data_IF_477005656543
#
_entry.id   IF_477005656543
#
_cell.length_a   1.000
_cell.length_b   1.000
_cell.length_c   1.000
_cell.angle_alpha   90.00
_cell.angle_beta   90.00
_cell.angle_gamma   90.00
#
_symmetry.space_group_name_H-M   'P 1'
#
loop_
_entity.id
_entity.type
_entity.pdbx_description
1 polymer ?
#
# COMPACT_ATOMS: atom_id res chain seq x y z
N UNK A 1 7.61 1.34 16.59
CA UNK A 1 6.65 1.61 17.53
C UNK A 1 4.99 2.69 17.40
N UNK A 2 3.84 2.51 18.23
CA UNK A 2 2.75 2.64 18.01
C UNK A 2 2.60 4.03 17.57
N UNK A 3 3.73 5.51 17.46
CA UNK A 3 3.47 6.48 16.69
C UNK A 3 3.83 6.47 15.01
N UNK A 4 4.89 5.32 14.63
CA UNK A 4 5.13 5.01 13.46
C UNK A 4 3.97 4.21 12.62
N UNK A 5 3.48 3.37 13.47
CA UNK A 5 1.96 2.79 12.76
C UNK A 5 1.13 3.87 12.57
N UNK A 6 0.91 4.68 13.39
CA UNK A 6 -0.39 5.37 13.37
C UNK A 6 -0.37 6.41 12.28
N UNK A 7 1.18 7.22 12.07
CA UNK A 7 1.80 8.10 11.05
C UNK A 7 1.84 7.69 9.74
N UNK A 8 2.20 6.28 9.49
CA UNK A 8 2.45 5.72 8.20
C UNK A 8 1.08 5.36 7.74
N UNK A 9 0.33 4.70 8.61
CA UNK A 9 -1.25 4.18 7.95
C UNK A 9 -2.22 5.77 7.69
N UNK A 10 -1.95 6.99 8.42
CA UNK A 10 -2.35 8.16 7.97
C UNK A 10 -1.71 8.46 6.80
N UNK A 11 -0.97 8.66 6.58
CA UNK A 11 -0.30 8.93 4.99
C UNK A 11 -0.49 8.31 4.36
N UNK A 12 -0.52 7.18 4.16
CA UNK A 12 -1.35 6.02 3.44
C UNK A 12 -2.82 6.66 3.11
N UNK A 13 -3.58 6.79 4.16
CA UNK A 13 -4.64 6.83 3.63
C UNK A 13 -5.29 8.37 2.92
N UNK A 14 -4.12 9.33 3.48
CA UNK A 14 -4.05 10.59 3.06
C UNK A 14 -3.80 10.65 1.69
N UNK A 15 -2.96 10.13 1.33
CA UNK A 15 -2.36 10.03 -0.18
C UNK A 15 -3.39 9.43 -0.76
N UNK A 16 -4.17 8.11 -0.57
CA UNK A 16 -5.24 7.64 -1.31
C UNK A 16 -6.74 8.73 -0.97
N UNK A 17 -7.02 9.71 -0.13
CA UNK A 17 -7.96 10.65 -0.56
C UNK A 17 -7.66 11.29 -1.02
N UNK A 18 -6.71 12.17 -2.12
CA UNK A 18 -6.38 13.16 -2.55
C UNK A 18 -6.17 12.16 -4.51
N UNK A 19 -5.78 11.04 -3.94
CA UNK A 19 -5.27 10.49 -5.27
C UNK A 19 -5.96 8.98 -5.58
N UNK A 20 -6.81 8.03 -4.77
CA UNK A 20 -7.71 7.23 -5.23
C UNK A 20 -9.07 8.09 -5.98
N UNK A 21 -9.64 7.07 -6.06
CA UNK A 21 -10.92 7.43 -7.32
C UNK A 21 -11.69 7.30 -6.27
N UNK A 22 -12.58 8.52 -6.26
CA UNK A 22 -13.85 9.14 -4.98
C UNK A 22 -14.53 7.70 -4.44
N UNK A 23 -15.11 6.64 -5.85
CA UNK A 23 -16.17 5.83 -5.52
C UNK A 23 -15.04 4.09 -4.98
N UNK A 24 -13.89 4.11 -4.90
CA UNK A 24 -13.14 3.18 -4.06
C UNK A 24 -14.01 2.98 -3.29
N UNK A 25 -13.75 1.52 -3.07
CA UNK A 25 -14.40 0.55 -2.25
C UNK A 25 -13.65 -0.64 -1.64
N UNK A 26 -12.72 -1.22 -2.47
CA UNK A 26 -11.98 -2.17 -2.30
C UNK A 26 -10.55 -1.77 -2.06
N UNK A 27 -9.91 -2.62 -1.47
CA UNK A 27 -8.57 -2.87 -0.85
C UNK A 27 -7.58 -3.86 -0.71
N UNK A 28 -6.21 -4.04 -1.69
CA UNK A 28 -5.45 -5.34 -1.57
C UNK A 28 -4.75 -4.95 -0.53
N UNK A 29 -4.54 -5.57 0.40
CA UNK A 29 -3.54 -5.08 1.35
C UNK A 29 -2.53 -6.87 1.62
N UNK A 30 -1.13 -6.24 1.25
CA UNK A 30 0.33 -7.13 0.94
C UNK A 30 0.75 -7.17 2.32
N UNK A 31 1.26 -8.44 2.46
CA UNK A 31 1.73 -7.94 4.17
C UNK A 31 1.21 -7.79 5.07
N UNK A 32 0.77 -8.92 6.44
CA UNK A 32 0.07 -8.76 7.41
C UNK A 32 0.42 -8.39 8.58
N UNK A 33 1.68 -7.73 8.82
CA UNK A 33 2.64 -8.22 10.02
C UNK A 33 1.80 -6.60 10.68
N UNK A 34 2.85 -5.91 11.41
CA UNK A 34 2.46 -5.12 12.65
C UNK A 34 1.75 -3.84 11.83
N UNK A 35 2.09 -3.58 10.92
CA UNK A 35 1.71 -2.13 10.16
C UNK A 35 0.34 -2.75 9.64
N UNK A 36 -0.36 -3.87 9.66
CA UNK A 36 -1.35 -4.08 8.34
C UNK A 36 -2.79 -3.45 9.26
N UNK A 37 -3.04 -3.64 10.55
CA UNK A 37 -4.54 -3.19 10.92
C UNK A 37 -4.50 -1.95 11.04
N UNK A 38 -3.68 -1.55 11.24
CA UNK A 38 -3.60 0.37 11.61
C UNK A 38 -3.90 0.89 9.85
N UNK A 39 -2.95 0.09 8.84
CA UNK A 39 -3.79 0.34 7.62
C UNK A 39 -5.12 0.08 7.12
N UNK A 40 -5.27 -1.02 7.51
CA UNK A 40 -7.05 -1.41 7.51
C UNK A 40 -8.17 -0.55 8.21
N UNK A 41 -7.24 -0.11 9.35
CA UNK A 41 -8.50 0.83 9.84
C UNK A 41 -8.45 1.99 9.37
N UNK A 42 -7.26 2.49 8.95
CA UNK A 42 -7.31 3.79 8.75
C UNK A 42 -8.34 4.11 7.15
N UNK A 43 -7.88 3.19 5.98
CA UNK A 43 -8.65 3.32 5.11
C UNK A 43 -10.13 2.57 4.90
N UNK A 44 -10.36 1.94 6.30
CA UNK A 44 -11.61 1.72 6.56
C UNK A 44 -12.69 2.62 6.98
N UNK A 45 -11.87 3.46 8.05
CA UNK A 45 -12.63 4.72 8.80
C UNK A 45 -12.23 6.02 8.16
N UNK A 46 -11.40 6.34 7.51
CA UNK A 46 -11.40 7.69 6.71
C UNK A 46 -11.61 7.24 5.39
N UNK A 47 -11.80 6.44 4.67
CA UNK A 47 -12.37 6.65 3.25
C UNK A 47 -13.28 5.30 2.69
N UNK A 48 -13.94 5.19 3.66
CA UNK A 48 -14.99 4.10 3.56
C UNK A 48 -14.58 2.94 2.59
N UNK A 49 -13.89 2.33 3.13
CA UNK A 49 -12.99 0.92 1.96
C UNK A 49 -14.05 0.04 3.09
N UNK A 50 -14.78 -0.95 2.33
CA UNK A 50 -15.78 -1.94 3.17
C UNK A 50 -15.25 -3.02 2.21
N UNK A 51 -14.48 -3.33 1.58
CA UNK A 51 -13.90 -4.82 1.60
C UNK A 51 -11.90 -5.13 1.39
N UNK A 52 -11.56 -5.77 2.07
CA UNK A 52 -10.18 -5.86 2.23
C UNK A 52 -9.85 -7.42 1.92
N UNK A 53 -8.79 -7.36 1.04
CA UNK A 53 -8.35 -8.40 0.15
C UNK A 53 -7.02 -9.01 1.09
N UNK A 54 -6.68 -9.47 1.41
CA UNK A 54 -5.72 -10.01 3.06
C UNK A 54 -4.37 -10.89 1.98
N UNK A 55 -3.31 -10.43 1.31
CA UNK A 55 -2.40 -12.20 1.56
C UNK A 55 -0.85 -11.70 2.14
N UNK A 56 -0.46 -12.79 2.59
CA UNK A 56 0.82 -13.04 3.48
C UNK A 56 1.56 -14.06 3.19
N UNK A 57 2.83 -14.06 2.75
CA UNK A 57 3.40 -15.48 2.97
C UNK A 57 3.44 -16.39 4.23
N UNK A 58 3.52 -15.49 5.38
CA UNK A 58 2.58 -16.00 6.55
C UNK A 58 1.45 -16.28 7.32
N UNK A 59 0.40 -17.38 6.87
CA UNK A 59 -0.83 -17.48 6.71
C UNK A 59 -1.15 -16.96 8.75
N UNK A 60 -0.41 -17.58 9.86
CA UNK A 60 -0.35 -16.87 10.79
C UNK A 60 -0.98 -15.67 10.92
N UNK A 61 -0.11 -14.81 10.28
CA UNK A 61 -0.05 -13.05 10.68
C UNK A 61 -1.93 -13.20 9.63
N UNK A 62 -2.05 -13.68 8.12
CA UNK A 62 -3.02 -12.97 8.14
C UNK A 62 -4.53 -13.14 8.73
N UNK A 63 -4.22 -14.89 9.26
CA UNK A 63 -5.68 -15.13 10.61
C UNK A 63 -5.45 -14.37 11.80
N UNK A 64 -4.09 -14.38 12.43
CA UNK A 64 -4.48 -12.80 13.50
C UNK A 64 -5.18 -11.44 13.08
N UNK A 65 -4.93 -10.90 12.10
CA UNK A 65 -5.18 -10.07 11.54
C UNK A 65 -6.43 -9.85 11.11
N UNK A 66 -7.33 -10.80 10.58
CA UNK A 66 -8.52 -11.43 10.73
C UNK A 66 -9.31 -11.28 11.93
N UNK A 67 -8.81 -12.20 12.93
CA UNK A 67 -9.39 -12.04 14.20
C UNK A 67 -9.70 -10.98 14.71
N UNK A 68 -8.39 -10.15 14.77
CA UNK A 68 -8.80 -8.51 15.30
C UNK A 68 -9.47 -7.59 14.55
N UNK A 69 -9.58 -7.85 13.52
CA UNK A 69 -10.62 -6.42 12.76
C UNK A 69 -12.10 -7.38 12.78
N UNK A 70 -12.37 -8.49 12.52
CA UNK A 70 -13.48 -9.08 12.48
C UNK A 70 -14.44 -8.76 14.39
N UNK A 71 -13.59 -8.45 15.17
CA UNK A 71 -14.01 -8.93 16.34
C UNK A 71 -14.48 -6.59 16.55
N UNK A 72 -13.35 -5.75 16.02
CA UNK A 72 -13.79 -4.72 16.07
C UNK A 72 -14.92 -3.83 14.79
N UNK A 73 -14.44 -4.47 13.77
CA UNK A 73 -15.44 -3.94 12.06
C UNK A 73 -15.82 -4.88 12.10
N UNK A 74 -17.54 -5.52 12.49
CA UNK A 74 -18.44 -6.49 12.15
C UNK A 74 -18.43 -6.53 10.60
N UNK A 75 -19.06 -4.91 10.14
CA UNK A 75 -19.19 -4.44 8.70
C UNK A 75 -18.17 -4.44 7.71
N UNK A 76 -16.71 -4.44 7.94
CA UNK A 76 -15.47 -4.53 7.33
C UNK A 76 -15.83 -6.82 6.66
N UNK A 77 -15.34 -6.38 5.41
CA UNK A 77 -15.78 -7.76 4.52
C UNK A 77 -14.30 -7.83 4.60
N UNK A 78 -13.83 -8.73 4.94
CA UNK A 78 -12.30 -9.30 5.05
C UNK A 78 -12.18 -10.32 4.14
N UNK A 79 -11.57 -10.67 2.87
CA UNK A 79 -11.08 -11.92 2.29
C UNK A 79 -9.46 -12.39 2.13
N UNK A 80 -9.28 -13.32 2.74
CA UNK A 80 -8.06 -14.19 2.51
C UNK A 80 -8.30 -14.83 1.06
N UNK A 81 -7.04 -13.98 0.53
CA UNK A 81 -6.44 -14.68 -0.69
C UNK A 81 -5.20 -15.42 -0.53
N UNK A 82 -5.12 -16.37 -1.99
CA UNK A 82 -4.26 -17.02 -1.88
C UNK A 82 -2.88 -17.09 -2.11
N UNK A 83 -2.96 -15.66 -3.19
CA UNK A 83 -1.77 -14.96 -3.66
C UNK A 83 -1.98 -13.61 -3.78
N UNK A 84 -1.20 -12.99 -4.16
CA UNK A 84 -0.48 -11.46 -4.33
C UNK A 84 -1.53 -11.22 -5.47
N UNK A 85 -1.13 -11.82 -6.01
CA UNK A 85 -1.71 -11.95 -7.79
C UNK A 85 -4.01 -11.98 -7.91
N UNK A 86 -4.29 -12.48 -6.88
CA UNK A 86 -5.72 -13.11 -6.12
C UNK A 86 -6.23 -11.71 -5.58
N UNK A 87 -5.20 -11.09 -4.18
CA UNK A 87 -5.93 -9.88 -3.90
C UNK A 87 -5.78 -8.85 -4.84
N UNK A 88 -5.19 -8.51 -5.39
CA UNK A 88 -4.61 -7.36 -5.97
C UNK A 88 -6.06 -6.72 -6.97
N UNK A 89 -6.32 -8.40 -7.51
CA UNK A 89 -7.14 -8.47 -9.43
C UNK A 89 -8.65 -7.45 -8.82
N UNK A 90 -9.12 -6.48 -9.60
CA UNK A 90 -10.06 -5.56 -9.22
C UNK A 90 -10.21 -5.07 -7.98
N UNK A 91 -8.89 -4.83 -7.40
CA UNK A 91 -8.70 -3.64 -6.22
C UNK A 91 -8.91 -2.44 -6.87
N UNK A 92 -9.56 -1.39 -5.89
CA UNK A 92 -9.75 0.36 -5.99
C UNK A 92 -7.85 0.29 -5.47
N UNK A 93 -7.31 0.33 -4.15
CA UNK A 93 -6.27 0.98 -4.02
C UNK A 93 -5.49 -0.60 -3.63
N UNK A 94 -4.19 -0.38 -3.33
CA UNK A 94 -3.28 -1.76 -3.25
C UNK A 94 -2.54 -0.98 -2.07
N UNK A 95 -2.19 -2.05 -1.13
CA UNK A 95 -0.77 -1.19 0.14
C UNK A 95 -0.25 -2.69 0.34
N UNK A 96 1.28 -2.14 -0.05
CA UNK A 96 2.06 -3.14 0.16
C UNK A 96 2.60 -2.42 1.88
N UNK A 97 3.05 -3.53 2.80
CA UNK A 97 3.75 -3.03 3.44
C UNK A 97 4.27 -4.22 4.18
N UNK A 98 5.13 -4.69 3.60
CA UNK A 98 6.24 -6.83 3.97
C UNK A 98 7.58 -5.94 4.55
N UNK A 99 7.70 -7.00 5.07
CA UNK A 99 8.78 -6.90 6.50
C UNK A 99 10.04 -7.19 5.61
N UNK A 100 10.52 -8.19 4.64
CA UNK A 100 11.44 -8.78 3.99
C UNK A 100 12.66 -7.38 4.06
N UNK A 101 13.72 -7.60 3.81
CA UNK A 101 14.60 -7.05 4.17
C UNK A 101 15.22 -7.01 2.47
N UNK A 102 14.59 -7.87 1.52
CA UNK A 102 15.88 -8.11 -0.33
C UNK A 102 14.96 -7.45 -0.89
N UNK A 103 15.37 -7.21 -1.83
CA UNK A 103 14.54 -6.31 -3.00
C UNK A 103 13.41 -7.51 -3.63
N UNK A 104 12.27 -8.12 -2.92
CA UNK A 104 11.59 -8.75 -3.30
C UNK A 104 10.27 -8.55 -3.98
N UNK A 105 10.39 -8.33 -5.69
CA UNK A 105 9.24 -7.63 -6.30
C UNK A 105 8.11 -8.55 -5.60
N UNK A 106 7.30 -7.57 -4.90
CA UNK A 106 5.70 -8.28 -4.34
C UNK A 106 4.72 -8.08 -5.50
N UNK A 107 4.94 -6.91 -6.36
CA UNK A 107 4.02 -6.14 -7.27
C UNK A 107 4.47 -6.27 -8.70
N UNK A 108 3.93 -6.99 -9.66
CA UNK A 108 4.57 -6.98 -11.13
C UNK A 108 3.35 -6.55 -11.93
N UNK A 109 3.68 -5.68 -13.49
CA UNK A 109 2.80 -4.86 -13.99
C UNK A 109 1.71 -5.72 -14.52
N UNK A 110 1.39 -6.74 -14.83
CA UNK A 110 0.68 -8.05 -14.48
C UNK A 110 -0.64 -7.88 -14.44
N UNK A 111 -0.13 -7.35 -12.78
CA UNK A 111 -1.00 -7.24 -11.60
C UNK A 111 -1.72 -5.94 -11.83
N UNK A 112 -1.45 -5.07 -12.22
CA UNK A 112 -1.87 -3.42 -12.78
C UNK A 112 -3.02 -3.11 -13.70
N UNK A 113 -4.13 -2.65 -12.77
CA UNK A 113 -5.16 -2.55 -13.91
C UNK A 113 -5.07 -0.47 -13.54
N UNK A 114 -5.57 -0.14 -14.75
CA UNK A 114 -5.88 1.54 -14.86
C UNK A 114 -6.71 1.83 -14.09
N UNK A 115 -6.06 2.87 -13.58
CA UNK A 115 -7.30 3.48 -12.00
C UNK A 115 -6.66 3.21 -10.49
N UNK A 116 -6.03 1.94 -10.30
CA UNK A 116 -5.63 1.41 -9.26
C UNK A 116 -4.27 2.65 -8.50
N UNK A 117 -5.16 2.78 -6.99
CA UNK A 117 -3.93 3.42 -6.25
C UNK A 117 -2.94 2.65 -5.64
N UNK A 118 -1.88 2.85 -5.95
CA UNK A 118 -1.37 2.03 -5.57
C UNK A 118 -0.02 2.71 -3.78
N UNK A 119 -0.47 2.04 -2.75
CA UNK A 119 0.85 2.83 -1.43
C UNK A 119 1.82 1.72 -1.21
N UNK A 120 3.38 2.13 -2.11
CA UNK A 120 4.27 1.11 -1.69
C UNK A 120 5.03 1.82 -0.14
N UNK A 121 4.70 1.01 0.67
CA UNK A 121 5.02 1.80 2.31
C UNK A 121 6.27 1.03 2.97
N UNK A 122 6.62 -0.36 2.24
CA UNK A 122 7.39 -1.47 2.54
C UNK A 122 9.01 -1.14 2.10
N UNK A 123 9.14 -0.39 1.57
CA UNK A 123 10.18 0.20 1.09
C UNK A 123 10.86 0.76 1.95
N UNK A 124 11.08 1.29 3.26
CA UNK A 124 11.77 1.88 4.34
C UNK A 124 13.09 1.73 4.54
N UNK A 125 13.61 1.50 4.00
CA UNK A 125 15.40 1.41 3.96
C UNK A 125 16.07 1.46 2.49
N UNK A 126 17.52 1.62 2.36
CA UNK A 126 17.75 1.61 1.14
C UNK A 126 18.67 0.25 0.41
N UNK A 127 18.18 -0.09 -0.92
CA UNK A 127 18.03 -1.73 -1.09
C UNK A 127 16.50 -2.29 -0.95
N UNK A 128 15.52 -1.84 -0.13
CA UNK A 128 14.22 -2.23 -0.66
C UNK A 128 13.14 -1.18 -1.26
N UNK A 129 12.90 -2.46 -2.14
CA UNK A 129 11.59 -2.14 -2.77
C UNK A 129 10.64 -3.45 -3.32
N UNK A 130 8.93 -3.60 -3.15
CA UNK A 130 8.00 -4.24 -3.24
C UNK A 130 7.69 -4.18 -4.83
N UNK A 131 8.03 -2.82 -5.45
CA UNK A 131 7.30 -2.97 -6.46
C UNK A 131 8.30 -2.93 -7.93
N UNK A 132 7.90 -3.78 -8.96
CA UNK A 132 8.85 -3.99 -10.44
C UNK A 132 8.96 -2.31 -10.75
N UNK A 133 9.86 -2.13 -11.40
CA UNK A 133 10.41 -0.37 -11.53
C UNK A 133 9.35 -0.54 -12.66
N UNK A 134 8.94 -1.12 -13.75
CA UNK A 134 7.87 -1.12 -14.43
C UNK A 134 6.65 -0.40 -14.15
N UNK A 135 6.14 -0.94 -12.90
CA UNK A 135 5.32 -0.20 -12.70
C UNK A 135 5.38 1.41 -12.28
N UNK A 136 6.19 1.73 -11.94
CA UNK A 136 6.60 3.25 -12.11
C UNK A 136 6.89 4.26 -13.47
N UNK A 137 6.89 3.35 -14.63
CA UNK A 137 6.93 4.03 -15.51
C UNK A 137 5.28 4.32 -16.26
N UNK A 138 4.50 3.30 -15.74
CA UNK A 138 2.76 3.20 -16.04
C UNK A 138 2.15 4.32 -15.14
N UNK A 139 3.07 4.68 -14.25
CA UNK A 139 1.66 5.55 -13.10
C UNK A 139 2.52 6.84 -12.68
N UNK A 140 1.31 7.40 -12.55
CA UNK A 140 1.94 8.74 -12.07
C UNK A 140 2.70 8.64 -10.77
N UNK A 141 3.62 9.09 -10.39
CA UNK A 141 4.73 8.61 -9.45
C UNK A 141 4.51 9.97 -8.24
N UNK A 142 3.45 9.67 -7.19
CA UNK A 142 3.74 10.64 -5.87
C UNK A 142 4.84 10.16 -4.88
N UNK A 143 5.62 11.17 -4.29
CA UNK A 143 6.75 11.01 -2.96
C UNK A 143 6.89 11.82 -1.97
N UNK A 144 6.64 11.59 -0.47
CA UNK A 144 6.00 12.74 0.48
C UNK A 144 7.57 13.76 0.27
N UNK A 145 8.82 13.48 0.16
CA UNK A 145 9.91 14.28 0.06
C UNK A 145 11.22 13.67 -0.94
N UNK A 146 11.37 13.94 -1.88
CA UNK A 146 11.87 13.24 -3.09
C UNK A 146 13.40 13.07 -2.91
N UNK A 147 14.14 14.00 -2.44
CA UNK A 147 15.95 13.34 -1.34
C UNK A 147 15.81 12.48 -0.78
N UNK A 148 14.74 12.00 -0.49
CA UNK A 148 14.75 10.84 0.75
C UNK A 148 13.92 10.06 -0.03
N UNK A 149 13.53 9.93 -1.48
CA UNK A 149 12.58 8.82 -1.94
C UNK A 149 13.72 8.36 -2.99
N UNK A 150 14.85 9.42 -2.71
CA UNK A 150 15.49 8.74 -4.27
C UNK A 150 16.83 7.70 -3.41
N UNK A 151 16.51 7.47 -2.26
CA UNK A 151 17.96 6.77 -1.37
C UNK A 151 17.45 5.76 -0.79
N UNK A 152 15.49 5.82 -0.59
CA UNK A 152 15.00 4.78 0.28
C UNK A 152 13.40 4.51 -0.50
N UNK A 153 12.40 3.92 -0.32
CA UNK A 153 11.31 3.84 -1.28
C UNK A 153 11.88 3.14 -2.46
N UNK A 154 10.39 3.15 -3.39
CA UNK A 154 10.13 2.63 -4.51
C UNK A 154 11.18 3.39 -5.80
N UNK A 155 11.05 4.44 -5.55
CA UNK A 155 12.13 6.15 -6.71
C UNK A 155 13.20 5.29 -6.64
N UNK A 156 14.12 4.98 -5.59
CA UNK A 156 15.28 4.72 -5.16
C UNK A 156 15.90 3.79 -6.71
N UNK A 157 14.96 2.69 -7.54
CA UNK A 157 15.92 1.92 -8.29
C UNK A 157 15.64 2.68 -9.62
N UNK A 158 14.61 3.71 -9.59
CA UNK A 158 15.10 5.05 -10.53
C UNK A 158 16.32 5.51 -11.25
N UNK A 159 16.23 5.85 -12.73
CA UNK A 159 17.18 6.88 -13.00
C UNK A 159 17.08 8.17 -12.19
N UNK A 160 18.49 8.91 -11.95
CA UNK A 160 18.02 10.13 -11.03
C UNK A 160 17.35 11.48 -11.71
N UNK A 161 16.56 11.63 -12.91
CA UNK A 161 15.99 12.34 -13.65
C UNK A 161 15.01 11.76 -13.81
N UNK A 162 14.57 10.15 -13.09
CA UNK A 162 13.31 9.96 -13.43
C UNK A 162 11.94 10.80 -12.78
N UNK A 163 10.91 11.12 -13.72
CA UNK A 163 9.85 12.16 -13.15
C UNK A 163 9.29 12.16 -12.14
N UNK A 164 9.30 13.31 -10.69
CA UNK A 164 7.85 12.28 -9.42
C UNK A 164 7.71 13.40 -9.00
N UNK A 165 6.20 13.36 -8.38
CA UNK A 165 5.98 14.98 -7.83
C UNK A 165 5.59 14.57 -6.11
N UNK A 166 6.10 15.39 -5.73
CA UNK A 166 5.81 15.81 -4.22
C UNK A 166 4.54 15.85 -3.88
N UNK A 167 4.27 15.49 -2.37
CA UNK A 167 2.79 15.60 -2.22
C UNK A 167 1.69 16.39 -1.91
N UNK A 168 3.06 17.54 -1.26
CA UNK A 168 2.36 18.97 -1.15
C UNK A 168 2.27 19.80 -1.97
N UNK A 169 2.48 19.67 -3.40
CA UNK A 169 1.90 19.67 -4.62
C UNK A 169 0.74 19.83 -4.78
N UNK A 170 0.11 18.17 -4.24
CA UNK A 170 -0.84 17.73 -4.79
C UNK A 170 -2.10 18.72 -4.00
N UNK A 171 -1.56 18.64 -2.22
CA UNK A 171 -2.64 19.18 -1.35
C UNK A 171 -2.85 20.54 -2.05
N UNK A 172 -1.64 21.38 -2.17
CA UNK A 172 -1.85 22.92 -2.37
C UNK A 172 -2.50 22.91 -3.90
N UNK A 173 -2.93 22.30 -4.90
CA UNK A 173 -3.41 23.08 -6.06
C UNK A 173 -2.55 22.79 -7.25
#
# INVERSE_FOLDING_TARGET
TLTTALRTAATSALAARYMARPDSRSMALIGNGAQSEFQAIAFHTMLGINEIRLFDVDPAATEKLIRNLSSRYPSLRLIRAASTAEAVRGADIVTTVTADKTNATILTPDMIEPGMHINGVGGDCPGKTELHADILHQAFVVVEYEPQSRIEGEVQQMPADFPVTEFWRIVNG
#
